data_IF_652638606640
#
_entry.id   IF_652638606640
#
_cell.length_a   1.000
_cell.length_b   1.000
_cell.length_c   1.000
_cell.angle_alpha   90.00
_cell.angle_beta   90.00
_cell.angle_gamma   90.00
#
_symmetry.space_group_name_H-M   'P 1'
#
loop_
_entity.id
_entity.type
_entity.pdbx_description
1 polymer ?
#
# COMPACT_ATOMS: atom_id res chain seq x y z
N UNK A 1 8.60 -1.57 -1.30
CA UNK A 1 8.43 -1.88 -0.29
C UNK A 1 9.11 -3.15 0.35
N UNK A 2 8.08 -3.86 -0.74
CA UNK A 2 8.36 -5.27 -0.24
C UNK A 2 8.05 -6.09 -1.59
N UNK A 3 8.05 -7.61 -1.26
CA UNK A 3 7.44 -8.54 -2.06
C UNK A 3 7.28 -10.09 -1.74
N UNK A 4 6.17 -10.87 -1.99
CA UNK A 4 6.05 -12.08 -1.44
C UNK A 4 6.15 -12.13 0.13
N UNK A 5 5.31 -11.25 0.54
CA UNK A 5 5.30 -11.20 2.29
C UNK A 5 6.60 -10.48 3.19
N UNK A 6 7.54 -10.11 2.33
CA UNK A 6 9.00 -9.22 3.06
C UNK A 6 8.98 -7.81 2.25
N UNK A 7 9.23 -7.31 3.98
CA UNK A 7 10.03 -5.78 3.67
C UNK A 7 11.36 -5.99 3.13
N UNK A 8 11.44 -5.20 1.89
CA UNK A 8 12.80 -5.04 1.88
C UNK A 8 13.23 -3.87 2.43
N UNK A 9 12.63 -2.85 3.12
CA UNK A 9 12.80 -1.58 3.44
C UNK A 9 12.78 -1.93 5.22
N UNK A 10 13.36 -1.09 6.03
CA UNK A 10 13.10 -0.95 7.68
C UNK A 10 11.15 -0.84 7.59
N UNK A 11 11.04 -1.51 8.72
CA UNK A 11 9.33 -1.42 8.82
C UNK A 11 9.09 0.01 9.57
N UNK A 12 9.51 0.62 10.04
CA UNK A 12 9.74 2.04 10.00
C UNK A 12 9.74 3.02 9.46
N UNK A 13 9.83 2.50 8.38
CA UNK A 13 9.22 3.86 6.62
C UNK A 13 8.09 3.50 6.61
N UNK A 14 7.37 2.34 6.91
CA UNK A 14 5.61 2.24 6.80
C UNK A 14 4.76 3.53 6.63
N UNK A 15 5.16 3.76 8.36
CA UNK A 15 4.18 5.32 8.83
C UNK A 15 4.55 6.52 7.93
N UNK A 16 5.76 7.04 7.59
CA UNK A 16 5.99 7.76 6.59
C UNK A 16 5.20 7.74 5.44
N UNK A 17 5.71 6.49 4.79
CA UNK A 17 4.58 6.17 3.32
C UNK A 17 3.78 6.35 3.39
N UNK A 18 2.84 6.32 4.67
CA UNK A 18 1.47 6.38 4.48
C UNK A 18 0.79 7.45 5.20
N UNK A 19 1.47 7.99 5.90
CA UNK A 19 1.07 9.76 6.52
C UNK A 19 1.88 10.34 5.94
N UNK A 20 2.95 10.54 5.11
CA UNK A 20 3.63 11.69 4.83
C UNK A 20 3.37 11.87 3.55
N UNK A 21 4.03 10.52 2.46
CA UNK A 21 4.07 10.50 1.48
C UNK A 21 2.73 10.22 0.71
N UNK A 22 2.25 9.69 1.03
CA UNK A 22 0.52 9.36 -0.15
C UNK A 22 -0.21 10.58 -0.07
N UNK A 23 -0.62 11.12 0.47
CA UNK A 23 -1.04 12.60 0.66
C UNK A 23 -1.04 13.60 -0.14
N UNK A 24 0.70 13.32 -0.38
CA UNK A 24 1.08 14.34 -1.79
C UNK A 24 1.64 13.86 -2.88
N UNK A 25 1.37 12.66 -2.87
CA UNK A 25 1.25 11.71 -3.98
C UNK A 25 0.59 12.22 -5.00
N UNK A 26 0.85 12.47 -6.16
CA UNK A 26 0.32 12.60 -7.60
C UNK A 26 -0.35 11.66 -8.44
N UNK A 27 1.00 10.38 -8.20
CA UNK A 27 0.47 8.95 -8.69
C UNK A 27 1.24 8.02 -7.73
N UNK A 28 1.00 6.81 -7.35
CA UNK A 28 1.25 5.89 -6.48
C UNK A 28 0.90 4.46 -7.47
N UNK A 29 2.27 3.27 -7.48
CA UNK A 29 1.53 2.01 -8.33
C UNK A 29 2.24 1.03 -7.33
N UNK A 30 1.48 1.04 -6.40
CA UNK A 30 1.85 -0.20 -5.07
C UNK A 30 1.53 -1.79 -6.33
N UNK A 31 2.22 -2.12 -5.59
CA UNK A 31 1.90 -3.46 -5.98
C UNK A 31 0.95 -4.53 -5.13
N UNK A 32 0.73 -5.90 -4.75
CA UNK A 32 -0.46 -5.96 -4.25
C UNK A 32 -0.39 -6.32 -2.69
N UNK A 33 1.13 -6.95 -2.49
CA UNK A 33 1.52 -6.36 -1.41
C UNK A 33 1.73 -5.25 -0.64
N UNK A 34 2.14 -4.30 -1.19
CA UNK A 34 2.35 -2.75 -0.97
C UNK A 34 1.09 -2.15 -0.51
N UNK A 35 -0.13 -2.62 -1.68
CA UNK A 35 -1.25 -2.35 -1.26
C UNK A 35 -2.16 -2.78 0.36
N UNK A 36 -1.72 -3.86 0.49
CA UNK A 36 -2.53 -4.49 1.81
C UNK A 36 -1.64 -4.19 2.88
N UNK A 37 -0.10 -4.06 2.53
CA UNK A 37 0.61 -2.89 3.83
C UNK A 37 -0.32 -1.50 4.24
N UNK A 38 -0.14 -0.93 3.01
CA UNK A 38 -0.73 0.16 3.31
C UNK A 38 -2.35 0.57 3.48
N UNK A 39 -3.10 -0.24 3.01
CA UNK A 39 -4.80 -0.44 3.32
C UNK A 39 -5.18 -1.33 4.12
N UNK A 40 -4.71 -2.47 4.73
CA UNK A 40 -4.75 -3.35 5.46
C UNK A 40 -6.06 -4.49 4.74
N UNK A 41 -5.94 -3.99 3.35
CA UNK A 41 -6.94 -5.31 2.48
C UNK A 41 -6.05 -6.22 1.88
N UNK A 42 -6.15 -7.18 2.38
CA UNK A 42 -6.05 -8.65 1.59
C UNK A 42 -6.68 -8.83 0.26
N UNK A 43 -6.10 -8.61 -0.94
CA UNK A 43 -6.52 -8.13 -1.97
C UNK A 43 -6.56 -9.72 -2.87
N UNK A 44 -7.53 -10.30 -2.92
CA UNK A 44 -7.82 -11.84 -3.45
C UNK A 44 -9.11 -11.58 -4.52
N UNK A 45 -9.55 -10.39 -4.98
CA UNK A 45 -10.57 -10.75 -5.68
C UNK A 45 -10.17 -9.06 -6.81
N UNK A 46 -10.97 -8.42 -7.87
CA UNK A 46 -11.21 -7.25 -8.28
C UNK A 46 -12.06 -6.30 -6.98
N UNK A 47 -12.74 -7.03 -6.67
CA UNK A 47 -13.42 -5.86 -5.47
C UNK A 47 -12.98 -5.37 -4.25
N UNK A 48 -11.82 -6.29 -4.06
CA UNK A 48 -10.46 -5.77 -2.88
C UNK A 48 -9.60 -4.90 -3.65
N UNK A 49 -9.60 -4.99 -4.49
CA UNK A 49 -8.43 -3.94 -5.59
C UNK A 49 -9.08 -2.61 -5.47
N UNK A 50 -10.45 -2.65 -5.82
CA UNK A 50 -11.38 -1.05 -5.95
C UNK A 50 -11.55 -0.94 -4.63
N UNK A 51 -11.73 -1.73 -3.45
CA UNK A 51 -11.86 -0.70 -2.00
C UNK A 51 -10.82 -0.49 -2.02
N UNK A 52 -9.41 -1.42 -1.76
CA UNK A 52 -8.04 -0.57 -1.56
C UNK A 52 -7.69 0.53 -2.58
N UNK A 53 -7.80 0.60 -3.52
CA UNK A 53 -7.89 1.92 -4.65
C UNK A 53 -8.36 3.09 -3.77
N UNK A 54 -9.94 2.78 -3.34
CA UNK A 54 -10.42 4.00 -2.79
C UNK A 54 -9.85 4.40 -1.53
N UNK A 55 -8.88 3.97 -0.68
CA UNK A 55 -8.45 3.89 0.57
C UNK A 55 -7.32 4.99 0.00
N UNK A 56 -6.90 4.72 -0.71
CA UNK A 56 -5.33 5.48 -1.69
C UNK A 56 -5.65 6.74 -2.40
N UNK A 57 -6.53 6.63 -2.42
CA UNK A 57 -7.21 7.94 -3.30
C UNK A 57 -7.81 9.59 -2.70
#
# INVERSE_FOLDING_TARGET
>A
MGDNDKLYVPAELLPIYRDDFIPISDLITPNQFEAKLLTGIDIKSQEDAIEAMNILH
#
